data_IF_143231923549
#
_entry.id   IF_143231923549
#
_cell.length_a   1.000
_cell.length_b   1.000
_cell.length_c   1.000
_cell.angle_alpha   90.00
_cell.angle_beta   90.00
_cell.angle_gamma   90.00
#
_symmetry.space_group_name_H-M   'P 1'
#
loop_
_entity.id
_entity.type
_entity.pdbx_description
1 polymer ?
#
# COMPACT_ATOMS: atom_id res chain seq x y z
N UNK A 1 3.63 -29.56 -9.20
CA UNK A 1 4.01 -27.70 -9.27
C UNK A 1 4.22 -27.04 -7.73
N UNK A 2 5.27 -27.20 -7.66
CA UNK A 2 5.95 -26.40 -7.06
C UNK A 2 6.41 -25.10 -6.45
N UNK A 3 5.75 -24.33 -8.11
CA UNK A 3 6.10 -23.21 -8.33
C UNK A 3 4.82 -22.05 -7.94
N UNK A 4 3.64 -22.50 -7.82
CA UNK A 4 2.27 -21.20 -7.28
C UNK A 4 3.27 -20.34 -6.44
N UNK A 5 3.25 -20.87 -4.76
CA UNK A 5 3.50 -20.13 -4.24
C UNK A 5 4.60 -19.28 -4.14
N UNK A 6 5.66 -19.36 -4.18
CA UNK A 6 7.10 -19.06 -4.36
C UNK A 6 6.96 -18.12 -5.88
N UNK A 7 6.49 -18.29 -6.57
CA UNK A 7 5.81 -16.63 -7.61
C UNK A 7 4.93 -15.65 -7.15
N UNK A 8 3.81 -16.02 -6.01
CA UNK A 8 3.55 -15.57 -5.32
C UNK A 8 3.76 -14.41 -4.27
N UNK A 9 5.08 -14.96 -4.46
CA UNK A 9 6.06 -14.54 -2.88
C UNK A 9 6.47 -13.60 -3.58
N UNK A 10 7.50 -14.03 -4.59
CA UNK A 10 8.18 -13.35 -5.77
C UNK A 10 7.17 -11.93 -5.93
N UNK A 11 5.98 -12.17 -6.50
CA UNK A 11 5.15 -11.04 -6.90
C UNK A 11 4.70 -10.23 -5.36
N UNK A 12 4.53 -10.72 -4.28
CA UNK A 12 4.39 -9.71 -3.20
C UNK A 12 5.65 -8.95 -2.98
N UNK A 13 7.00 -9.69 -3.32
CA UNK A 13 8.20 -8.95 -3.17
C UNK A 13 8.11 -7.65 -4.04
N UNK A 14 7.61 -7.73 -5.74
CA UNK A 14 8.37 -7.05 -6.52
C UNK A 14 6.84 -5.95 -6.29
N UNK A 15 5.74 -5.77 -5.95
CA UNK A 15 5.03 -4.69 -5.08
C UNK A 15 5.08 -3.85 -4.47
N UNK A 16 5.74 -4.65 -3.50
CA UNK A 16 6.58 -4.09 -2.03
C UNK A 16 7.55 -3.19 -2.21
N UNK A 17 8.78 -3.89 -3.21
CA UNK A 17 9.81 -2.47 -3.75
C UNK A 17 9.58 -1.82 -4.92
N UNK A 18 8.42 -1.84 -5.46
CA UNK A 18 7.90 -0.76 -6.21
C UNK A 18 7.34 0.33 -5.66
N UNK A 19 6.44 -0.13 -4.35
CA UNK A 19 5.82 0.92 -3.70
C UNK A 19 7.30 1.52 -2.87
N UNK A 20 8.41 0.79 -2.62
CA UNK A 20 9.00 1.82 -1.95
C UNK A 20 9.94 2.68 -2.89
N UNK A 21 10.15 2.73 -3.29
CA UNK A 21 11.04 3.58 -4.53
C UNK A 21 9.74 3.96 -4.91
N UNK A 22 8.86 4.35 -5.38
CA UNK A 22 7.93 5.69 -5.62
C UNK A 22 6.47 5.32 -5.10
N UNK A 23 6.56 5.47 -3.99
CA UNK A 23 5.03 5.50 -3.48
C UNK A 23 3.60 6.47 -3.84
N UNK A 24 4.24 7.89 -4.36
CA UNK A 24 2.76 8.71 -4.89
C UNK A 24 3.12 8.25 -6.56
N UNK A 25 3.52 7.52 -7.45
CA UNK A 25 3.18 7.04 -8.85
C UNK A 25 1.79 6.51 -9.05
N UNK A 26 1.02 7.43 -9.64
CA UNK A 26 -0.77 7.30 -9.72
C UNK A 26 -0.45 5.05 -10.50
N UNK A 27 0.18 4.56 -11.39
CA UNK A 27 0.12 3.72 -11.82
C UNK A 27 0.66 2.19 -10.71
N UNK A 28 1.29 3.18 -9.53
CA UNK A 28 1.98 2.58 -8.47
C UNK A 28 1.49 2.61 -7.13
N UNK A 29 0.26 3.58 -6.75
CA UNK A 29 -0.25 3.49 -5.58
C UNK A 29 -1.19 2.03 -4.86
N UNK A 30 -1.25 1.54 -6.25
CA UNK A 30 -2.05 -0.08 -5.91
C UNK A 30 -1.22 -1.03 -5.70
N UNK A 31 0.20 -0.66 -5.33
CA UNK A 31 1.17 -1.84 -5.48
C UNK A 31 0.98 -2.60 -4.08
N UNK A 32 1.07 -1.49 -2.72
CA UNK A 32 0.32 -2.18 -1.66
C UNK A 32 -0.94 -2.83 -1.12
N UNK A 33 -1.71 -2.30 -1.83
CA UNK A 33 -3.57 -2.94 -2.08
C UNK A 33 -2.88 -4.44 -3.08
N UNK A 34 -2.27 -4.64 -3.81
CA UNK A 34 -2.00 -6.09 -4.46
C UNK A 34 -1.14 -6.73 -3.90
N UNK A 35 -0.23 -6.02 -3.09
CA UNK A 35 0.55 -7.34 -2.12
C UNK A 35 -0.02 -7.58 -1.17
N UNK A 36 -0.84 -7.25 -0.73
CA UNK A 36 -1.37 -7.28 0.58
C UNK A 36 -2.88 -8.47 0.14
N UNK A 37 -3.36 -8.17 -0.54
CA UNK A 37 -4.47 -9.39 -1.58
C UNK A 37 -3.70 -10.47 -1.94
N UNK A 38 -2.70 -10.21 -2.88
CA UNK A 38 -1.87 -11.45 -2.88
C UNK A 38 -1.36 -12.64 -2.39
N UNK A 39 -0.90 -11.58 -0.90
CA UNK A 39 -0.39 -12.54 0.59
C UNK A 39 -1.56 -12.94 0.69
N UNK A 40 -2.76 -12.19 1.10
CA UNK A 40 -3.77 -12.72 2.23
C UNK A 40 -4.60 -14.25 1.23
N UNK A 41 -4.45 -14.10 -0.39
CA UNK A 41 -5.05 -15.26 -0.61
C UNK A 41 -4.24 -16.77 -0.95
N UNK A 42 -2.70 -16.38 0.14
CA UNK A 42 -2.01 -17.74 -0.23
C UNK A 42 -2.23 -18.96 1.02
N UNK A 43 -3.31 -19.59 0.75
CA UNK A 43 -3.41 -20.66 2.11
C UNK A 43 -2.45 -21.92 1.90
N UNK A 44 -1.31 -21.63 2.91
CA UNK A 44 -0.56 -22.97 2.98
C UNK A 44 -1.31 -24.27 3.43
N UNK A 45 -2.34 -24.20 4.13
CA UNK A 45 -2.89 -25.70 4.86
C UNK A 45 -3.37 -25.98 3.61
N UNK A 46 -3.83 -25.36 2.37
CA UNK A 46 -4.47 -26.15 0.81
C UNK A 46 -3.33 -26.49 0.39
N UNK A 47 -1.91 -26.25 0.57
CA UNK A 47 -1.03 -26.68 -0.50
C UNK A 47 -0.31 -27.68 -0.15
N UNK A 48 0.31 -28.44 -0.76
CA UNK A 48 0.87 -29.90 -0.72
C UNK A 48 2.39 -29.88 -0.58
N UNK A 49 2.96 -29.16 0.49
CA UNK A 49 4.30 -28.50 1.28
C UNK A 49 4.85 -29.61 2.16
N UNK A 50 6.25 -29.41 2.04
CA UNK A 50 7.08 -29.87 2.88
C UNK A 50 6.89 -28.97 4.62
N UNK A 51 7.28 -29.77 5.43
CA UNK A 51 7.49 -28.94 6.58
C UNK A 51 8.72 -27.98 6.63
N UNK A 52 9.95 -28.18 6.09
CA UNK A 52 10.87 -27.32 5.69
C UNK A 52 10.13 -26.07 5.07
N UNK A 53 9.17 -26.30 3.73
CA UNK A 53 8.60 -25.67 2.98
C UNK A 53 7.45 -24.84 3.38
N UNK A 54 7.22 -24.93 4.63
CA UNK A 54 5.62 -24.21 5.39
C UNK A 54 6.55 -22.97 6.33
N UNK A 55 7.41 -23.77 6.70
CA UNK A 55 8.33 -22.83 7.65
C UNK A 55 9.08 -21.42 6.76
N UNK A 56 9.21 -22.06 5.91
CA UNK A 56 10.30 -21.10 5.00
C UNK A 56 8.87 -20.01 4.20
N UNK A 57 8.18 -20.65 3.82
CA UNK A 57 7.05 -19.60 3.32
C UNK A 57 5.97 -18.68 4.51
N UNK A 58 6.42 -19.41 6.15
CA UNK A 58 5.13 -18.87 6.51
C UNK A 58 6.08 -17.64 7.54
N UNK A 59 7.40 -18.01 7.53
CA UNK A 59 8.30 -16.17 7.53
C UNK A 59 8.38 -15.96 6.86
N UNK A 60 8.53 -15.98 5.80
CA UNK A 60 8.64 -15.46 4.90
C UNK A 60 7.17 -14.22 4.20
N UNK A 61 5.57 -14.69 4.19
CA UNK A 61 4.76 -14.22 4.77
C UNK A 61 4.47 -13.41 5.86
N UNK A 62 5.02 -13.99 7.02
CA UNK A 62 5.21 -12.95 8.39
C UNK A 62 5.68 -11.68 8.19
N UNK A 63 7.02 -11.96 7.10
CA UNK A 63 7.77 -10.41 6.83
C UNK A 63 7.42 -9.61 6.21
N UNK A 64 6.60 -10.18 5.18
CA UNK A 64 5.81 -9.51 4.24
C UNK A 64 5.05 -8.71 5.02
N UNK A 65 3.88 -9.29 5.67
CA UNK A 65 2.93 -8.44 6.00
C UNK A 65 3.26 -7.59 7.08
N UNK A 66 4.43 -7.48 7.62
CA UNK A 66 5.41 -6.46 8.69
C UNK A 66 5.63 -5.22 7.74
N UNK A 67 6.14 -5.65 6.48
CA UNK A 67 6.59 -4.82 5.89
C UNK A 67 5.81 -4.04 4.83
N UNK A 68 4.39 -4.45 4.81
CA UNK A 68 3.28 -4.07 4.41
C UNK A 68 2.25 -2.91 5.14
N UNK A 69 2.49 -3.25 6.46
CA UNK A 69 2.04 -2.57 7.79
C UNK A 69 3.34 -1.32 7.79
N UNK A 70 4.52 -1.68 8.04
CA UNK A 70 5.15 -0.38 8.30
C UNK A 70 4.98 0.48 7.12
N UNK A 71 5.30 0.32 5.84
CA UNK A 71 4.90 1.06 4.33
C UNK A 71 3.26 1.80 5.10
N UNK A 72 2.14 1.01 4.83
CA UNK A 72 1.17 2.04 5.39
C UNK A 72 1.45 3.23 6.35
N UNK A 73 1.99 2.25 7.29
CA UNK A 73 1.81 3.49 8.51
C UNK A 73 3.16 4.76 8.35
N UNK A 74 3.69 4.65 7.42
CA UNK A 74 5.03 6.01 7.29
C UNK A 74 3.91 7.18 6.54
N UNK A 75 3.06 6.29 5.27
CA UNK A 75 2.27 7.58 3.90
C UNK A 75 1.12 7.33 4.80
N UNK A 76 0.22 6.90 5.38
CA UNK A 76 -1.39 7.01 5.51
C UNK A 76 -1.14 8.00 6.27
N UNK A 77 -2.11 9.07 5.83
CA UNK A 77 -2.16 10.03 7.16
C UNK A 77 -3.78 9.91 7.81
N UNK A 78 -3.92 9.96 9.24
CA UNK A 78 -5.27 9.52 9.91
C UNK A 78 -5.73 11.04 9.02
N UNK A 79 -7.27 10.69 9.15
CA UNK A 79 -8.28 11.84 9.18
C UNK A 79 -7.64 12.95 7.96
N UNK A 80 -6.81 12.22 7.11
CA UNK A 80 -6.75 12.90 5.64
C UNK A 80 -8.04 13.88 5.01
N UNK A 81 -7.99 14.92 4.80
CA UNK A 81 -8.60 15.74 4.43
C UNK A 81 -8.46 16.34 2.80
N UNK A 82 -8.81 15.69 2.20
CA UNK A 82 -9.01 15.67 0.51
C UNK A 82 -9.00 17.64 0.33
N UNK A 83 -7.72 18.13 -0.44
CA UNK A 83 -7.86 19.11 -1.06
C UNK A 83 -8.26 19.38 -1.92
N UNK A 84 -8.77 20.71 -2.76
CA UNK A 84 -9.55 20.82 -3.60
C UNK A 84 -8.76 20.68 -4.83
N UNK A 85 -9.85 19.53 -5.92
CA UNK A 85 -8.93 19.30 -7.52
C UNK A 85 -9.95 19.31 -7.93
N UNK A 86 -9.55 20.02 -9.28
CA UNK A 86 -10.21 20.45 -9.97
C UNK A 86 -9.62 19.29 -11.66
N UNK A 87 -10.38 18.85 -11.83
CA UNK A 87 -10.44 18.21 -13.29
C UNK A 87 -10.11 18.21 -14.71
N UNK A 88 -10.38 20.11 -14.50
CA UNK A 88 -9.84 20.67 -16.00
C UNK A 88 -9.20 22.44 -15.14
N UNK A 89 -8.21 22.37 -15.61
CA UNK A 89 -7.41 23.82 -15.15
C UNK A 89 -7.96 24.35 -16.55
N UNK A 90 -8.78 25.51 -16.43
CA UNK A 90 -8.97 27.08 -17.28
C UNK A 90 -7.81 27.62 -17.60
N UNK A 91 -7.30 28.08 -18.75
CA UNK A 91 -6.14 28.99 -18.89
C UNK A 91 -7.16 30.81 -18.26
N UNK A 92 -6.66 31.53 -17.93
CA UNK A 92 -7.49 32.81 -17.63
C UNK A 92 -7.80 33.51 -18.93
N UNK A 93 -8.96 34.13 -18.54
CA UNK A 93 -9.85 34.57 -19.71
C UNK A 93 -9.07 35.44 -20.18
N UNK A 94 -8.96 35.13 -21.76
CA UNK A 94 -8.76 36.06 -23.22
C UNK A 94 -7.29 35.55 -23.30
N UNK A 95 -7.07 34.80 -22.29
CA UNK A 95 -5.21 34.44 -22.36
C UNK A 95 -4.95 33.55 -23.81
N UNK A 96 -5.90 32.76 -24.27
CA UNK A 96 -5.90 32.15 -25.70
C UNK A 96 -6.56 32.41 -26.42
N UNK A 97 -6.53 32.25 -27.87
CA UNK A 97 -7.52 32.96 -28.87
C UNK A 97 -8.12 31.76 -29.45
N UNK A 98 -9.37 32.12 -28.73
CA UNK A 98 -10.90 31.12 -29.51
C UNK A 98 -11.48 30.62 -28.22
N UNK A 99 -12.61 29.80 -27.96
CA UNK A 99 -12.86 29.29 -27.47
C UNK A 99 -12.30 27.84 -26.93
N UNK A 100 -12.32 27.62 -25.16
CA UNK A 100 -11.44 26.74 -24.32
C UNK A 100 -12.54 25.47 -24.12
N UNK A 101 -12.56 24.26 -23.87
CA UNK A 101 -13.13 23.38 -22.93
C UNK A 101 -12.43 22.68 -22.00
N UNK A 102 -11.50 22.90 -21.51
CA UNK A 102 -10.60 22.30 -20.49
C UNK A 102 -8.77 23.08 -20.51
N UNK A 103 -8.52 21.92 -20.06
CA UNK A 103 -6.97 22.87 -19.96
C UNK A 103 -6.07 22.53 -21.18
N UNK A 104 -5.14 23.66 -21.46
CA UNK A 104 -4.75 24.11 -22.52
C UNK A 104 -3.20 23.64 -22.66
N UNK A 105 -2.15 23.06 -23.21
CA UNK A 105 -0.96 23.88 -23.89
C UNK A 105 -0.52 25.01 -23.05
N UNK A 106 0.05 25.29 -22.37
CA UNK A 106 0.45 26.58 -22.11
C UNK A 106 1.76 27.24 -23.63
N UNK A 107 1.78 26.41 -23.85
CA UNK A 107 3.01 27.23 -24.83
C UNK A 107 1.76 27.95 -25.89
N UNK A 108 1.00 28.32 -25.69
CA UNK A 108 -0.21 28.88 -26.70
C UNK A 108 -0.43 30.19 -26.21
N UNK A 109 -0.05 30.20 -24.70
CA UNK A 109 -0.43 31.40 -24.31
C UNK A 109 0.98 32.48 -24.55
N UNK A 110 0.19 33.56 -25.38
CA UNK A 110 1.59 34.53 -25.42
C UNK A 110 2.13 35.49 -25.09
N UNK A 111 1.97 35.64 -23.25
CA UNK A 111 1.76 36.42 -22.38
C UNK A 111 2.82 35.76 -21.46
N UNK A 112 4.24 35.52 -21.46
CA UNK A 112 4.79 34.89 -20.13
C UNK A 112 4.51 34.72 -18.74
N UNK A 113 4.03 36.18 -18.37
CA UNK A 113 3.56 36.15 -17.02
C UNK A 113 1.94 35.23 -16.10
N UNK A 114 1.32 35.17 -17.59
CA UNK A 114 0.28 34.66 -17.59
C UNK A 114 0.26 32.93 -17.82
N UNK A 115 1.43 32.94 -18.62
CA UNK A 115 1.93 31.64 -18.92
C UNK A 115 2.58 30.90 -17.55
N UNK A 116 3.47 31.36 -17.04
CA UNK A 116 4.12 31.09 -15.70
C UNK A 116 3.44 30.75 -14.95
N UNK A 117 2.10 31.69 -14.48
CA UNK A 117 1.46 31.24 -13.64
C UNK A 117 0.24 30.13 -14.28
N UNK A 118 -0.30 29.99 -15.23
CA UNK A 118 -0.96 29.36 -15.75
C UNK A 118 -0.16 27.68 -15.35
N UNK A 119 1.18 27.24 -15.57
CA UNK A 119 2.26 26.60 -15.81
C UNK A 119 1.84 26.14 -14.20
N UNK A 120 2.36 27.19 -13.11
CA UNK A 120 2.30 27.29 -11.28
C UNK A 120 1.00 26.29 -10.68
N UNK A 121 -0.34 27.46 -11.93
CA UNK A 121 -1.76 26.59 -11.37
C UNK A 121 -1.74 25.07 -11.89
N UNK A 122 -1.06 24.28 -12.77
CA UNK A 122 -1.13 23.03 -13.25
C UNK A 122 -0.59 22.14 -12.56
N UNK A 123 0.55 22.53 -12.44
CA UNK A 123 1.58 21.64 -11.37
C UNK A 123 1.36 21.18 -10.01
N UNK A 124 0.59 22.76 -9.18
CA UNK A 124 -0.23 22.45 -7.79
C UNK A 124 -1.31 21.62 -8.03
N UNK A 125 -1.75 21.72 -8.92
CA UNK A 125 -3.36 21.03 -8.98
C UNK A 125 -2.99 19.99 -9.25
N UNK A 126 -1.72 19.50 -9.89
CA UNK A 126 -1.74 17.82 -10.49
C UNK A 126 -1.37 17.43 -9.23
N UNK A 127 -0.10 17.96 -8.60
CA UNK A 127 0.12 17.69 -7.07
C UNK A 127 -0.63 17.24 -6.18
N UNK A 128 -1.50 18.27 -6.33
CA UNK A 128 -3.15 17.59 -5.18
C UNK A 128 -3.99 16.67 -5.66
N UNK A 129 -4.04 16.57 -6.89
CA UNK A 129 -4.75 15.23 -7.65
C UNK A 129 -3.95 14.14 -6.92
N UNK A 130 -2.65 13.64 -7.02
CA UNK A 130 -1.73 12.67 -6.85
C UNK A 130 -1.92 12.39 -5.53
N UNK A 131 -1.85 13.76 -4.61
CA UNK A 131 -1.74 12.94 -2.97
C UNK A 131 -3.32 12.38 -2.50
N UNK A 132 -4.39 13.16 -3.34
CA UNK A 132 -5.97 13.05 -2.98
C UNK A 132 -6.17 11.38 -3.36
N UNK A 133 -5.75 11.11 -5.03
CA UNK A 133 -5.48 9.77 -4.98
C UNK A 133 -4.62 8.96 -4.27
N UNK A 134 -3.51 9.27 -3.89
CA UNK A 134 -2.42 8.27 -3.24
C UNK A 134 -3.07 7.87 -1.93
N UNK A 135 -3.73 8.95 -0.65
CA UNK A 135 -4.43 8.68 -0.03
C UNK A 135 -5.53 7.83 0.04
N UNK A 136 -6.42 7.92 -0.83
CA UNK A 136 -7.72 7.39 -1.20
C UNK A 136 -7.29 5.59 -1.54
N UNK A 137 -5.91 5.32 -1.95
CA UNK A 137 -5.27 4.03 -2.08
C UNK A 137 -4.82 3.43 -0.96
N UNK A 138 -4.57 4.07 -0.50
CA UNK A 138 -4.17 3.97 1.14
C UNK A 138 -5.24 3.86 2.22
N UNK A 139 -6.01 4.94 2.32
CA UNK A 139 -7.43 4.32 2.82
C UNK A 139 -8.22 2.86 2.27
N UNK A 140 -7.96 2.63 0.79
CA UNK A 140 -8.45 0.84 0.33
C UNK A 140 -7.37 0.31 1.23
N UNK A 141 -6.45 0.22 1.22
CA UNK A 141 -5.28 -0.61 2.45
C UNK A 141 -5.72 -0.76 3.79
N UNK A 142 -6.12 0.48 4.10
CA UNK A 142 -6.15 0.55 5.16
C UNK A 142 -7.91 -0.27 6.14
N UNK A 143 -8.49 -0.72 5.18
CA UNK A 143 -10.12 -1.46 4.89
C UNK A 143 -9.89 -2.64 5.54
N UNK A 144 -8.87 -2.90 4.39
CA UNK A 144 -8.37 -4.84 4.58
C UNK A 144 -7.48 -4.66 5.79
N UNK A 145 -6.63 -4.06 5.89
CA UNK A 145 -6.22 -4.19 7.16
C UNK A 145 -6.85 -4.01 8.75
N UNK A 146 -7.88 -3.24 8.70
CA UNK A 146 -8.73 -3.25 9.40
C UNK A 146 -9.91 -4.19 9.99
N UNK A 147 -10.97 -4.71 8.61
CA UNK A 147 -11.86 -5.60 8.46
C UNK A 147 -11.89 -6.80 8.51
N UNK A 148 -11.61 -7.38 10.21
CA UNK A 148 -11.49 -8.92 9.45
C UNK A 148 -12.87 -9.78 8.93
N UNK A 149 -12.97 -10.41 8.00
CA UNK A 149 -14.20 -11.23 7.36
C UNK A 149 -13.51 -12.72 7.29
N UNK A 150 -13.97 -13.33 8.22
CA UNK A 150 -13.57 -14.76 8.50
C UNK A 150 -14.72 -15.50 7.26
N UNK A 151 -15.82 -14.99 6.71
CA UNK A 151 -16.19 -16.16 5.34
C UNK A 151 -15.27 -15.89 4.06
N UNK A 152 -14.53 -15.36 4.00
CA UNK A 152 -13.46 -14.48 3.18
C UNK A 152 -12.07 -15.22 2.93
N UNK A 153 -11.85 -15.96 4.15
CA UNK A 153 -10.74 -16.38 4.41
C UNK A 153 -9.66 -15.37 4.64
N UNK A 154 -9.86 -14.00 5.08
CA UNK A 154 -9.30 -13.10 5.08
C UNK A 154 -7.90 -13.00 6.59
N UNK A 155 -6.85 -13.62 5.60
CA UNK A 155 -5.15 -13.30 6.49
C UNK A 155 -4.70 -11.79 6.37
N UNK A 156 -5.94 -10.83 6.18
CA UNK A 156 -5.98 -9.42 6.40
C UNK A 156 -4.38 -9.00 7.56
N UNK A 157 -5.03 -9.53 8.67
CA UNK A 157 -4.42 -9.26 9.82
C UNK A 157 -3.23 -9.67 10.39
N UNK A 158 -2.30 -9.02 10.40
CA UNK A 158 -0.80 -9.90 10.78
C UNK A 158 -1.34 -11.06 11.62
N UNK A 159 -1.69 -10.14 12.92
CA UNK A 159 -2.49 -10.74 14.04
C UNK A 159 -3.13 -12.23 13.74
N UNK A 160 -4.31 -12.38 12.48
CA UNK A 160 -4.77 -13.51 12.14
C UNK A 160 -3.88 -14.63 11.49
N UNK A 161 -2.75 -13.84 10.65
CA UNK A 161 -1.80 -14.42 10.29
C UNK A 161 -1.11 -15.39 11.36
N UNK A 162 -0.95 -15.14 12.48
CA UNK A 162 0.28 -15.13 13.48
C UNK A 162 -0.63 -16.27 14.03
N UNK A 163 -1.76 -16.58 14.16
CA UNK A 163 -2.62 -17.11 15.00
C UNK A 163 -3.29 -18.72 14.37
N UNK A 164 -3.16 -18.55 13.01
CA UNK A 164 -3.65 -19.79 11.96
C UNK A 164 -1.89 -20.53 11.97
N UNK A 165 -0.99 -19.55 11.49
CA UNK A 165 0.32 -20.58 11.67
C UNK A 165 1.11 -20.65 12.12
N UNK A 166 1.45 -20.16 13.51
CA UNK A 166 1.88 -20.24 15.08
C UNK A 166 1.44 -20.74 15.79
N UNK A 167 1.72 -22.06 16.44
CA UNK A 167 1.69 -22.82 17.62
C UNK A 167 1.69 -21.98 18.39
N UNK A 168 1.32 -21.81 20.06
CA UNK A 168 2.01 -21.13 21.02
C UNK A 168 3.03 -22.09 21.31
N UNK A 169 3.82 -22.52 21.34
CA UNK A 169 5.40 -23.30 21.52
C UNK A 169 6.41 -22.30 21.52
N UNK A 170 7.16 -22.70 22.35
CA UNK A 170 8.87 -22.20 22.99
C UNK A 170 9.70 -21.76 21.01
N UNK A 171 9.35 -22.54 20.59
CA UNK A 171 10.35 -22.12 18.68
C UNK A 171 9.52 -21.06 18.07
N UNK A 172 8.04 -21.23 17.97
CA UNK A 172 7.38 -20.36 17.13
C UNK A 172 7.24 -18.90 18.23
N UNK A 173 7.33 -18.63 19.30
CA UNK A 173 7.19 -17.36 20.40
C UNK A 173 8.45 -16.64 19.73
N UNK A 174 9.88 -17.54 19.85
CA UNK A 174 11.01 -17.06 19.49
C UNK A 174 11.40 -16.50 17.86
N UNK A 175 10.49 -17.34 17.25
CA UNK A 175 10.85 -16.62 15.68
C UNK A 175 9.80 -15.31 15.96
N UNK A 176 8.92 -15.19 16.25
CA UNK A 176 7.28 -13.92 16.14
C UNK A 176 8.25 -13.16 16.91
N UNK A 177 8.81 -13.23 18.41
CA UNK A 177 9.66 -12.15 19.08
C UNK A 177 10.44 -11.50 18.22
N UNK A 178 11.27 -12.77 17.58
CA UNK A 178 12.32 -11.92 16.75
C UNK A 178 12.13 -10.90 15.54
N UNK A 179 11.23 -11.48 15.06
CA UNK A 179 10.60 -10.63 13.75
C UNK A 179 9.52 -10.04 14.35
N UNK A 180 9.21 -9.54 15.13
CA UNK A 180 8.71 -8.11 15.56
C UNK A 180 9.62 -7.35 16.66
N UNK A 181 10.25 -7.64 17.47
CA UNK A 181 11.19 -6.76 17.95
C UNK A 181 12.39 -6.20 17.02
N UNK A 182 12.71 -6.99 15.85
CA UNK A 182 13.35 -5.87 14.62
C UNK A 182 12.30 -5.11 13.69
N UNK A 183 11.45 -5.45 14.18
CA UNK A 183 10.45 -4.43 13.26
C UNK A 183 10.40 -3.25 13.36
N UNK A 184 9.75 -1.93 12.55
CA UNK A 184 9.99 -0.84 12.60
C UNK A 184 8.34 -0.69 12.78
N UNK A 185 7.66 -1.48 13.47
CA UNK A 185 6.23 -0.98 14.11
C UNK A 185 6.39 -0.54 15.24
N UNK A 186 5.12 0.46 15.86
CA UNK A 186 4.48 0.86 16.72
C UNK A 186 4.93 0.37 17.63
N UNK A 187 5.13 0.49 18.80
CA UNK A 187 4.85 -0.11 20.46
C UNK A 187 3.66 -1.06 20.45
N UNK A 188 2.51 0.26 19.92
CA UNK A 188 0.82 -0.57 20.51
C UNK A 188 0.64 -1.50 19.56
N UNK A 189 1.08 -1.60 18.32
CA UNK A 189 1.17 -2.57 17.40
C UNK A 189 1.63 -3.65 17.74
N UNK A 190 2.86 -3.71 18.16
CA UNK A 190 3.71 -4.90 18.71
C UNK A 190 3.04 -5.49 19.92
N UNK A 191 2.88 -4.57 21.07
CA UNK A 191 2.27 -4.97 22.30
C UNK A 191 0.73 -6.09 21.75
N UNK A 192 0.07 -5.52 20.40
CA UNK A 192 -1.35 -5.60 20.43
C UNK A 192 -1.15 -7.33 19.45
N UNK A 193 0.27 -7.03 19.08
CA UNK A 193 0.46 -8.68 18.37
C UNK A 193 0.83 -9.47 19.16
N UNK A 194 1.77 -9.21 20.30
CA UNK A 194 2.18 -9.91 21.23
C UNK A 194 1.35 -10.36 22.47
N UNK A 195 0.09 -9.40 22.64
CA UNK A 195 -0.81 -9.95 23.70
C UNK A 195 -1.79 -11.16 23.01
N UNK A 196 -1.96 -11.04 21.86
CA UNK A 196 -2.87 -11.84 20.95
C UNK A 196 -2.11 -13.13 20.48
N UNK A 197 -1.31 -13.50 20.67
CA UNK A 197 -0.30 -14.83 20.57
C UNK A 197 -0.48 -15.44 21.55
N UNK A 198 -0.07 -14.87 23.32
CA UNK A 198 -0.71 -15.32 24.84
C UNK A 198 -1.89 -15.89 24.78
#
# INVERSE_FOLDING_TARGET
MKNDIRIRLNNVKSHIVTFREKPILDAQQSNLRFALFTLMGIDLSKEKITLSEFKEYRVEMLKYHIEIIELFNEYYIEDYKPAPYKLRIYPPFGSVDGPVFGSVDPAIIKNKEIRDKYISDLEENNKIGEMNAFQSALTAVKHLLETPNSKLGIIATLVWFIKYNYKDNVADQVELKMSIDTSQLSEPIKNRIINTTK
#
